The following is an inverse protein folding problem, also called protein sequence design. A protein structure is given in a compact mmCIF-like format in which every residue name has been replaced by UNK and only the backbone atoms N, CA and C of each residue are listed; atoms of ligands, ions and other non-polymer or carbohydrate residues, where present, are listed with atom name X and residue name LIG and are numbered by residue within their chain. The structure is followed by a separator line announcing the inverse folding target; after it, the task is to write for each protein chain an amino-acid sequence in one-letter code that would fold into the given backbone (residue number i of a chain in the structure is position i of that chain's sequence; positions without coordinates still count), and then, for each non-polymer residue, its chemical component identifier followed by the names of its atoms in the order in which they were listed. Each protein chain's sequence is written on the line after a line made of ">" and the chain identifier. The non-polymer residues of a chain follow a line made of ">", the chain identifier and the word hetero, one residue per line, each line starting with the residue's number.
data_IF_603429403320
#
_entry.id   IF_603429403320
#
_cell.length_a   1.000
_cell.length_b   1.000
_cell.length_c   1.000
_cell.angle_alpha   90.00
_cell.angle_beta   90.00
_cell.angle_gamma   90.00
#
_symmetry.space_group_name_H-M   'P 1'
#
loop_
_entity.id
_entity.type
_entity.pdbx_description
1 polymer ?
#
# COMPACT_ATOMS: atom_id res chain seq x y z
N UNK A 1 -1.21 7.20 27.34
CA UNK A 1 -2.33 6.70 27.26
C UNK A 1 -3.48 7.69 26.47
N UNK A 2 -4.30 6.83 25.14
CA UNK A 2 -5.32 7.37 23.98
C UNK A 2 -4.41 7.99 23.08
N UNK A 3 -4.72 7.73 22.06
CA UNK A 3 -5.12 8.03 20.40
C UNK A 3 -5.14 6.64 19.86
N UNK A 4 -6.51 6.61 19.36
CA UNK A 4 -6.84 5.25 19.16
C UNK A 4 -5.91 4.61 17.75
N UNK A 5 -5.37 3.81 17.23
CA UNK A 5 -4.90 2.95 16.34
C UNK A 5 -6.26 2.72 15.48
N UNK A 6 -7.34 3.41 14.85
CA UNK A 6 -8.31 3.17 14.16
C UNK A 6 -8.50 2.44 13.23
N UNK A 7 -8.23 1.07 13.21
CA UNK A 7 -8.43 -0.43 12.54
C UNK A 7 -9.19 -0.17 11.55
N UNK A 8 -9.45 1.26 10.78
CA UNK A 8 -10.86 1.46 10.11
C UNK A 8 -11.12 -0.20 8.82
N UNK A 9 -10.46 -0.61 8.35
CA UNK A 9 -10.29 -1.68 7.47
C UNK A 9 -10.20 -3.06 7.65
N UNK A 10 -11.11 -3.43 8.44
CA UNK A 10 -10.90 -5.06 7.92
C UNK A 10 -11.00 -5.91 7.03
N UNK A 11 -10.89 -7.32 7.08
CA UNK A 11 -10.36 -8.05 5.91
C UNK A 11 -11.34 -8.54 4.90
N UNK A 12 -12.21 -7.58 4.70
CA UNK A 12 -13.70 -8.23 3.83
C UNK A 12 -14.53 -6.64 3.08
N UNK A 13 -14.21 -6.02 3.88
CA UNK A 13 -15.27 -4.32 3.39
C UNK A 13 -14.84 -4.17 1.84
N UNK A 14 -15.91 -3.84 1.48
CA UNK A 14 -15.47 -2.94 -0.23
C UNK A 14 -15.62 -4.21 -1.43
N UNK A 15 -16.05 -5.50 -0.33
CA UNK A 15 -15.77 -6.32 -1.27
C UNK A 15 -17.22 -6.48 -1.99
N UNK A 16 -17.73 -5.23 -2.68
CA UNK A 16 -19.05 -5.07 -3.35
C UNK A 16 -19.20 -6.18 -4.38
N UNK A 17 -18.70 -7.16 -4.67
CA UNK A 17 -18.96 -8.34 -5.60
C UNK A 17 -19.05 -9.85 -4.68
N UNK A 18 -19.01 -10.01 -3.59
CA UNK A 18 -18.73 -11.43 -3.14
C UNK A 18 -20.05 -11.68 -2.86
N UNK A 19 -20.57 -12.56 -3.39
CA UNK A 19 -22.11 -13.49 -3.12
C UNK A 19 -21.89 -14.19 -2.23
N UNK A 20 -20.75 -14.88 -1.50
CA UNK A 20 -21.12 -15.92 -0.42
C UNK A 20 -19.38 -16.27 -0.03
N UNK A 21 -19.50 -16.56 0.95
CA UNK A 21 -17.61 -16.91 1.22
C UNK A 21 -18.19 -17.83 2.87
N UNK A 22 -18.30 -19.11 2.62
CA UNK A 22 -17.70 -19.93 4.02
C UNK A 22 -16.87 -19.97 4.27
N UNK A 23 -16.91 -20.09 5.91
CA UNK A 23 -15.95 -19.71 7.01
C UNK A 23 -16.31 -20.83 8.13
N UNK A 24 -17.02 -21.78 7.65
CA UNK A 24 -17.56 -22.34 8.90
C UNK A 24 -16.55 -23.53 8.95
N UNK A 25 -15.71 -24.04 8.01
CA UNK A 25 -14.17 -24.68 8.47
C UNK A 25 -13.06 -24.36 9.04
N UNK A 26 -12.97 -22.63 9.29
CA UNK A 26 -12.16 -22.35 10.37
C UNK A 26 -12.21 -22.09 11.87
N UNK A 27 -10.90 -22.89 12.51
CA UNK A 27 -11.38 -23.17 14.15
C UNK A 27 -11.28 -20.98 14.46
N UNK A 28 -12.13 -20.51 15.36
CA UNK A 28 -12.09 -19.18 15.44
C UNK A 28 -11.98 -18.88 17.06
N UNK A 29 -11.81 -20.48 17.82
CA UNK A 29 -12.15 -20.43 19.54
C UNK A 29 -10.83 -19.74 20.15
N UNK A 30 -10.10 -19.19 19.60
CA UNK A 30 -9.14 -18.08 20.10
C UNK A 30 -9.44 -16.32 19.16
N UNK A 31 -10.27 -15.92 18.34
CA UNK A 31 -10.33 -14.85 17.90
C UNK A 31 -11.43 -14.35 19.09
N UNK A 32 -11.01 -12.96 19.53
CA UNK A 32 -11.52 -12.05 20.34
C UNK A 32 -12.56 -10.76 20.09
N UNK A 33 -12.30 -10.68 18.60
CA UNK A 33 -12.97 -9.83 17.80
C UNK A 33 -12.47 -10.29 16.64
N UNK A 34 -13.53 -10.03 15.51
CA UNK A 34 -13.85 -9.71 14.14
C UNK A 34 -14.35 -8.35 13.44
N UNK A 35 -14.67 -7.53 14.75
CA UNK A 35 -15.42 -6.35 14.18
C UNK A 35 -14.81 -5.79 13.00
N UNK A 36 -13.78 -5.82 12.49
CA UNK A 36 -12.78 -5.14 11.63
C UNK A 36 -12.40 -6.93 10.69
N UNK A 37 -13.35 -7.59 10.69
CA UNK A 37 -13.43 -8.81 9.48
C UNK A 37 -13.65 -8.58 7.59
N UNK A 38 -14.50 -7.17 8.00
CA UNK A 38 -15.41 -6.58 6.98
C UNK A 38 -14.76 -4.93 6.41
N UNK A 39 -13.45 -4.56 6.34
CA UNK A 39 -13.22 -3.39 5.68
C UNK A 39 -11.88 -3.10 4.54
N UNK A 40 -12.20 -3.75 3.23
CA UNK A 40 -11.46 -3.69 2.31
C UNK A 40 -11.94 -2.52 1.02
N UNK A 41 -12.61 -1.59 1.57
CA UNK A 41 -13.07 -0.15 0.85
C UNK A 41 -13.15 -0.28 -0.71
N UNK A 42 -12.99 -1.26 -1.12
CA UNK A 42 -13.38 -1.50 -2.68
C UNK A 42 -14.20 -0.43 -3.72
N UNK A 43 -15.09 0.57 -2.90
CA UNK A 43 -15.83 1.85 -3.49
C UNK A 43 -14.84 3.02 -3.17
N UNK A 44 -14.05 2.99 -2.44
CA UNK A 44 -13.06 4.19 -1.76
C UNK A 44 -11.77 4.06 -3.26
N UNK A 45 -11.33 5.28 -3.55
CA UNK A 45 -10.03 5.49 -4.15
C UNK A 45 -8.68 4.96 -3.44
N UNK A 46 -7.75 4.13 -4.07
CA UNK A 46 -6.87 4.01 -3.52
C UNK A 46 -5.95 4.70 -3.53
N UNK A 47 -5.25 5.24 -2.63
CA UNK A 47 -3.96 5.40 -2.05
C UNK A 47 -3.19 5.15 -2.54
N UNK A 48 -2.15 6.54 -2.86
CA UNK A 48 -0.59 5.99 -3.29
C UNK A 48 0.08 4.84 -3.01
N UNK A 49 0.16 4.71 -1.46
CA UNK A 49 1.09 4.53 -0.94
C UNK A 49 0.15 2.56 -0.73
N UNK A 50 -1.03 2.42 -1.13
CA UNK A 50 -1.55 0.98 -1.47
C UNK A 50 -1.76 0.80 -2.70
N UNK A 51 -1.43 1.64 -3.49
CA UNK A 51 -1.30 0.85 -4.73
C UNK A 51 0.35 0.58 -5.12
N UNK A 52 1.45 0.89 -4.28
CA UNK A 52 2.49 0.38 -4.11
C UNK A 52 2.72 -0.70 -3.67
N UNK A 53 2.20 -0.26 -2.34
CA UNK A 53 2.14 -1.88 -1.31
C UNK A 53 1.72 -3.05 -1.95
N UNK A 54 -0.17 -2.90 -2.94
CA UNK A 54 -0.13 -3.92 -3.87
C UNK A 54 0.32 -4.25 -4.95
N UNK A 55 1.26 -3.92 -5.36
CA UNK A 55 2.14 -3.81 -6.07
C UNK A 55 3.31 -5.01 -5.66
N UNK A 56 3.97 -4.30 -4.50
CA UNK A 56 5.09 -5.13 -3.86
C UNK A 56 4.87 -6.02 -3.79
N UNK A 57 3.44 -6.68 -2.77
CA UNK A 57 3.13 -7.83 -2.74
C UNK A 57 2.77 -8.73 -3.72
N UNK A 58 2.09 -8.36 -5.29
CA UNK A 58 2.57 -9.35 -5.93
C UNK A 58 3.50 -10.00 -6.94
N UNK A 59 4.47 -8.73 -6.65
CA UNK A 59 6.21 -8.87 -7.58
C UNK A 59 7.23 -9.26 -6.95
N UNK A 60 7.32 -9.30 -5.46
CA UNK A 60 8.42 -9.63 -4.64
C UNK A 60 7.93 -10.02 -3.64
N UNK A 61 9.44 -11.02 -3.05
CA UNK A 61 9.06 -11.75 -1.51
C UNK A 61 9.03 -10.92 -0.31
N UNK A 62 8.16 -11.08 1.02
CA UNK A 62 8.31 -10.42 1.98
C UNK A 62 10.13 -10.20 2.54
N UNK A 63 10.95 -10.71 1.93
CA UNK A 63 12.28 -10.83 2.44
C UNK A 63 12.94 -9.67 1.82
N UNK A 64 12.39 -9.72 0.45
CA UNK A 64 13.12 -8.87 -0.74
C UNK A 64 12.43 -7.55 0.13
N UNK A 65 11.09 -7.22 0.22
CA UNK A 65 10.49 -5.75 0.80
C UNK A 65 11.43 -5.37 1.89
N UNK A 66 11.68 -6.71 3.09
CA UNK A 66 12.32 -6.35 3.93
C UNK A 66 13.34 -5.01 4.03
N UNK A 67 14.43 -5.85 3.26
CA UNK A 67 15.78 -5.48 2.89
C UNK A 67 15.86 -4.39 1.93
N UNK A 68 14.87 -2.99 1.95
CA UNK A 68 14.65 -2.03 1.57
C UNK A 68 15.04 -1.04 3.09
N UNK A 69 14.38 -1.56 4.21
CA UNK A 69 14.57 -0.92 5.18
C UNK A 69 13.39 0.09 5.64
N UNK A 70 12.93 0.76 4.70
CA UNK A 70 12.20 1.50 4.70
C UNK A 70 12.34 2.64 4.73
N UNK A 71 13.70 3.41 4.16
CA UNK A 71 14.35 4.73 4.00
C UNK A 71 13.57 5.49 2.62
N UNK A 72 12.93 6.27 3.52
CA UNK A 72 12.35 7.49 2.23
C UNK A 72 12.51 9.02 2.63
N UNK A 73 14.04 9.12 3.13
CA UNK A 73 14.32 10.10 3.57
C UNK A 73 14.87 11.58 2.25
N UNK A 74 14.66 10.71 1.07
CA UNK A 74 14.84 11.36 -0.40
C UNK A 74 13.81 11.86 -0.54
N UNK A 75 12.34 11.84 0.49
CA UNK A 75 11.51 12.48 0.24
C UNK A 75 11.09 13.50 1.39
N UNK A 76 10.72 14.80 1.29
CA UNK A 76 10.30 15.83 2.30
C UNK A 76 9.19 15.46 2.78
N UNK A 77 8.08 14.84 2.24
CA UNK A 77 7.26 14.17 2.89
C UNK A 77 7.20 12.38 3.33
N UNK A 78 8.26 12.23 3.49
CA UNK A 78 8.76 10.39 3.90
C UNK A 78 8.02 10.31 5.07
N UNK A 79 7.97 11.15 5.76
CA UNK A 79 7.43 10.81 7.34
C UNK A 79 5.52 10.75 6.99
N UNK A 80 5.52 11.26 6.01
CA UNK A 80 3.55 11.32 6.11
C UNK A 80 3.73 9.53 5.57
N UNK A 81 4.02 8.74 5.28
CA UNK A 81 3.89 7.68 5.06
C UNK A 81 3.68 6.50 6.03
N UNK A 82 2.08 5.68 5.82
CA UNK A 82 2.33 5.20 7.10
C UNK A 82 3.26 3.60 7.32
N UNK A 83 3.30 3.29 8.83
CA UNK A 83 4.44 2.69 9.02
C UNK A 83 4.30 1.23 8.23
N UNK A 84 3.43 1.10 7.55
CA UNK A 84 3.36 -0.27 6.87
C UNK A 84 3.77 -0.01 5.48
N UNK A 85 3.63 0.65 5.38
CA UNK A 85 3.61 1.18 3.04
C UNK A 85 5.22 1.72 3.09
N UNK A 86 5.99 1.67 4.01
CA UNK A 86 7.52 2.26 4.00
C UNK A 86 8.29 1.47 3.25
N UNK A 87 8.41 -0.18 3.68
CA UNK A 87 9.44 -0.84 3.07
C UNK A 87 8.81 -1.32 1.07
N UNK A 88 7.39 -1.07 0.95
CA UNK A 88 6.97 -1.11 -0.29
C UNK A 88 7.94 -0.06 -0.90
N UNK A 89 7.47 1.01 -0.50
CA UNK A 89 7.57 2.37 -1.13
C UNK A 89 8.90 2.62 -1.64
N UNK A 90 9.97 2.39 -0.06
CA UNK A 90 11.38 2.09 -0.45
C UNK A 90 11.69 1.43 -1.27
N UNK A 91 11.39 0.16 -1.47
CA UNK A 91 11.44 -0.80 -2.60
C UNK A 91 11.71 -0.30 -3.66
N UNK A 92 10.35 0.51 -4.02
CA UNK A 92 9.81 0.69 -5.32
C UNK A 92 10.50 2.04 -5.63
N UNK A 93 10.97 2.76 -4.65
CA UNK A 93 11.71 3.76 -5.19
C UNK A 93 13.06 3.73 -5.25
N UNK A 94 13.99 2.51 -4.61
CA UNK A 94 14.94 1.89 -5.01
C UNK A 94 15.66 0.95 -6.10
N UNK A 95 14.56 0.86 -6.50
CA UNK A 95 14.15 0.26 -7.69
C UNK A 95 14.27 0.99 -9.12
N UNK A 96 13.79 2.54 -8.97
CA UNK A 96 13.53 3.65 -9.75
C UNK A 96 12.27 3.71 -10.40
N UNK A 97 11.19 2.57 -9.53
CA UNK A 97 9.65 3.03 -9.92
C UNK A 97 8.93 3.85 -9.52
N UNK A 98 9.49 4.47 -8.48
CA UNK A 98 8.87 5.36 -8.28
C UNK A 98 9.74 6.55 -7.61
N UNK A 99 10.29 7.65 -8.59
CA UNK A 99 10.81 8.52 -8.40
C UNK A 99 10.30 10.23 -7.84
N UNK A 100 9.07 10.37 -7.34
CA UNK A 100 8.29 10.84 -6.85
C UNK A 100 8.01 12.46 -7.74
N UNK A 101 7.84 13.69 -7.21
CA UNK A 101 7.24 14.76 -7.83
C UNK A 101 8.60 15.79 -7.32
N UNK A 102 9.16 16.50 -8.55
CA UNK A 102 10.22 17.67 -8.09
C UNK A 102 9.64 18.87 -8.11
N UNK A 103 9.06 19.82 -6.63
CA UNK A 103 9.02 20.38 -6.55
C UNK A 103 9.79 21.44 -6.18
N UNK A 104 10.17 22.49 -7.07
CA UNK A 104 11.18 23.77 -6.91
C UNK A 104 11.58 24.06 -5.74
N UNK A 105 10.45 24.27 -4.66
CA UNK A 105 10.99 25.19 -3.97
C UNK A 105 10.56 23.98 -2.49
N UNK A 106 10.38 23.19 -2.57
CA UNK A 106 9.53 21.85 -1.80
C UNK A 106 10.85 21.08 -1.56
N UNK A 107 11.28 20.74 -2.44
CA UNK A 107 12.37 19.20 -2.73
C UNK A 107 11.60 18.42 -3.35
N UNK A 108 11.80 16.93 -3.14
CA UNK A 108 11.40 15.50 -3.87
C UNK A 108 10.10 15.34 -2.80
N UNK A 109 8.91 15.32 -3.54
CA UNK A 109 7.69 14.91 -3.13
C UNK A 109 7.21 13.68 -3.21
N UNK A 110 6.70 12.62 -2.79
CA UNK A 110 6.59 11.14 -2.54
C UNK A 110 4.58 11.48 -2.51
N UNK A 111 4.10 12.00 -1.64
CA UNK A 111 2.08 12.49 -1.52
C UNK A 111 1.78 10.88 -1.35
N UNK A 112 2.45 9.84 -0.01
CA UNK A 112 1.92 8.78 0.07
C UNK A 112 0.75 8.48 -0.05
N UNK A 113 -0.24 9.41 0.86
CA UNK A 113 -1.47 9.45 1.55
C UNK A 113 -2.35 10.14 0.31
N UNK A 114 -2.06 10.33 -1.23
CA UNK A 114 -3.00 10.96 -1.98
C UNK A 114 -3.82 10.04 -2.80
N UNK A 115 -5.11 9.72 -3.23
CA UNK A 115 -5.48 9.33 -3.99
C UNK A 115 -4.69 8.99 -5.14
N UNK A 116 -4.82 8.06 -5.62
CA UNK A 116 -3.62 7.32 -6.77
C UNK A 116 -4.02 8.26 -8.31
N UNK A 117 -4.01 9.22 -9.01
CA UNK A 117 -4.66 9.40 -10.21
C UNK A 117 -4.26 8.76 -11.07
N UNK A 118 -4.99 8.36 -12.21
CA UNK A 118 -4.53 7.91 -13.25
C UNK A 118 -3.42 7.70 -14.10
N UNK A 119 -2.79 9.06 -14.16
CA UNK A 119 -1.49 9.01 -14.87
C UNK A 119 -0.76 8.45 -14.19
N UNK A 120 -1.03 8.65 -12.37
CA UNK A 120 0.33 8.48 -11.71
C UNK A 120 0.18 6.74 -11.95
N UNK A 121 -0.42 6.01 -11.90
CA UNK A 121 -0.90 4.67 -11.83
C UNK A 121 -0.39 4.27 -12.95
N UNK A 122 -0.62 4.55 -14.64
CA UNK A 122 -0.33 4.34 -15.68
C UNK A 122 1.17 4.57 -15.82
N UNK A 123 2.12 5.43 -15.20
CA UNK A 123 3.68 5.49 -14.88
C UNK A 123 4.20 5.29 -14.64
N UNK A 124 3.51 4.19 -13.13
CA UNK A 124 4.52 3.05 -12.11
C UNK A 124 3.90 1.91 -13.22
N UNK A 125 2.79 1.35 -13.90
CA UNK A 125 2.72 0.23 -13.88
C UNK A 125 3.46 0.20 -15.52
N UNK A 126 3.47 1.40 -16.12
CA UNK A 126 4.35 0.97 -17.10
C UNK A 126 5.87 0.67 -17.30
N UNK A 127 6.59 1.51 -16.20
CA UNK A 127 7.99 1.22 -15.79
C UNK A 127 8.07 -0.25 -14.69
N UNK A 128 6.99 -0.80 -14.32
CA UNK A 128 6.78 -1.69 -13.78
C UNK A 128 6.74 -2.75 -15.22
N UNK A 129 6.13 -3.07 -15.94
CA UNK A 129 6.74 -3.41 -17.05
C UNK A 129 7.67 -3.56 -18.37
N UNK A 130 8.39 -2.78 -18.11
CA UNK A 130 9.54 -2.62 -19.10
C UNK A 130 10.89 -2.51 -18.32
N UNK A 131 10.45 -2.38 -16.62
CA UNK A 131 11.49 -3.59 -16.11
C UNK A 131 11.15 -4.69 -15.60
N UNK A 132 10.56 -5.42 -16.13
CA UNK A 132 10.33 -6.73 -16.12
C UNK A 132 9.76 -7.35 -14.63
N UNK A 133 9.36 -6.61 -13.62
CA UNK A 133 8.45 -6.15 -12.61
C UNK A 133 7.38 -6.99 -11.99
N UNK A 134 6.81 -6.03 -13.25
CA UNK A 134 5.46 -7.41 -13.67
C UNK A 134 5.57 -7.77 -15.11
N UNK A 135 4.85 -9.17 -15.09
CA UNK A 135 4.83 -9.71 -15.86
C UNK A 135 3.39 -9.81 -16.69
#
# INVERSE_FOLDING_TARGET
>A
MGREDTWESGMLSGCTRLAYLDVSSLDTSNVTSMGCMFDFAADKPVSFEQMITILARITVTPDEIAASRGDLSAFVDGDMASSWSRNPLAWAHDLGLVEGYNEPDRGKLLCPGENVERQRAATVLARAFTMGVLK
#
